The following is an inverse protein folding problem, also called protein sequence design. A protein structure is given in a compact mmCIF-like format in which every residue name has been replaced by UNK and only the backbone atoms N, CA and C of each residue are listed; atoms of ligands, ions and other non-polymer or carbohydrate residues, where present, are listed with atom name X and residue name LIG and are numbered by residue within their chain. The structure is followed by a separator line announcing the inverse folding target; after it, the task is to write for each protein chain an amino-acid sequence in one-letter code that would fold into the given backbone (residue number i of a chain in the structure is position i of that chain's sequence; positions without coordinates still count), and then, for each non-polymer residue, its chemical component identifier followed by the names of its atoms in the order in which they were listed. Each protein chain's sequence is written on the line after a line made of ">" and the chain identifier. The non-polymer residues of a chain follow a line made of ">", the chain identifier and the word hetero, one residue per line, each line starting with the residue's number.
data_IF_492348559446
#
_entry.id   IF_492348559446
#
_cell.length_a   1.000
_cell.length_b   1.000
_cell.length_c   1.000
_cell.angle_alpha   90.00
_cell.angle_beta   90.00
_cell.angle_gamma   90.00
#
_symmetry.space_group_name_H-M   'P 1'
#
loop_
_entity.id
_entity.type
_entity.pdbx_description
1 polymer ?
#
# COMPACT_ATOMS: atom_id res chain seq x y z
N UNK A 1 14.85 14.57 14.78
CA UNK A 1 14.18 13.75 15.52
C UNK A 1 12.59 13.01 14.04
N UNK A 2 12.28 13.52 13.18
CA UNK A 2 11.60 13.22 11.77
C UNK A 2 12.92 12.09 11.08
N UNK A 3 13.51 11.42 11.44
CA UNK A 3 14.87 10.98 10.28
C UNK A 3 14.65 9.61 12.00
N UNK A 4 14.64 9.75 12.64
CA UNK A 4 14.14 8.42 13.80
C UNK A 4 13.46 8.02 13.89
N UNK A 5 11.89 8.73 13.70
CA UNK A 5 10.51 8.51 13.38
C UNK A 5 10.76 7.52 11.90
N UNK A 6 10.99 8.05 10.99
CA UNK A 6 11.07 7.09 9.73
C UNK A 6 11.83 6.11 9.65
N UNK A 7 13.03 6.01 10.44
CA UNK A 7 13.99 4.44 10.87
C UNK A 7 13.37 3.80 11.33
N UNK A 8 12.62 4.38 12.67
CA UNK A 8 11.61 3.18 13.56
C UNK A 8 10.70 2.73 12.25
N UNK A 9 10.03 3.18 11.34
CA UNK A 9 9.13 2.98 10.73
C UNK A 9 9.16 1.66 9.76
N UNK A 10 10.44 2.04 9.25
CA UNK A 10 11.01 1.51 7.81
C UNK A 10 11.47 0.07 8.89
N UNK A 11 11.98 -0.08 9.95
CA UNK A 11 12.09 -1.33 10.95
C UNK A 11 11.10 -1.79 11.16
N UNK A 12 9.91 -1.21 10.80
CA UNK A 12 8.55 -1.99 11.36
C UNK A 12 8.27 -2.79 9.95
N UNK A 13 8.54 -2.32 8.49
CA UNK A 13 8.37 -3.22 7.53
C UNK A 13 8.82 -4.63 7.53
N UNK A 14 8.10 -5.62 7.72
CA UNK A 14 8.53 -6.56 8.27
C UNK A 14 8.38 -7.19 6.51
N UNK A 15 7.83 -7.28 5.91
CA UNK A 15 7.24 -8.18 4.36
C UNK A 15 6.28 -7.06 3.77
N UNK A 16 6.97 -6.77 2.42
CA UNK A 16 6.49 -6.51 0.67
C UNK A 16 6.46 -7.73 -0.06
N UNK A 17 5.13 -8.33 -0.56
CA UNK A 17 5.01 -8.83 -1.60
C UNK A 17 4.24 -8.32 -2.25
N UNK A 18 4.18 -7.96 -3.87
CA UNK A 18 3.98 -7.53 -4.65
C UNK A 18 3.52 -8.79 -5.83
N UNK A 19 2.11 -8.38 -6.31
CA UNK A 19 2.18 -9.42 -7.42
C UNK A 19 1.16 -9.18 -8.70
N UNK A 20 0.96 -8.69 -9.96
CA UNK A 20 -0.05 -8.78 -11.00
C UNK A 20 -1.18 -8.71 -10.69
N UNK A 21 -2.22 -8.19 -10.53
CA UNK A 21 -3.77 -8.97 -10.79
C UNK A 21 -4.67 -8.58 -11.69
N UNK A 22 -5.82 -9.23 -12.35
CA UNK A 22 -6.60 -8.80 -13.06
C UNK A 22 -8.14 -8.09 -12.15
N UNK A 23 -8.71 -7.34 -12.42
CA UNK A 23 -9.85 -7.04 -11.72
C UNK A 23 -10.99 -6.54 -12.98
N UNK A 24 -12.10 -6.97 -12.87
CA UNK A 24 -13.39 -6.84 -13.58
C UNK A 24 -13.64 -5.20 -13.29
N UNK A 25 -13.38 -4.13 -13.90
CA UNK A 25 -14.01 -2.65 -13.88
C UNK A 25 -15.37 -3.01 -14.78
N UNK A 26 -16.22 -2.26 -14.27
CA UNK A 26 -17.20 -1.80 -15.60
C UNK A 26 -17.38 -2.75 -16.69
N UNK A 27 -17.36 -4.55 -16.42
CA UNK A 27 -17.41 -5.13 -17.54
C UNK A 27 -15.83 -5.38 -18.44
N UNK A 28 -14.88 -4.57 -17.87
CA UNK A 28 -13.93 -4.41 -18.57
C UNK A 28 -12.51 -5.56 -17.85
N UNK A 29 -11.52 -6.26 -18.08
CA UNK A 29 -10.62 -6.97 -18.00
C UNK A 29 -9.71 -5.60 -17.62
N UNK A 30 -9.36 -5.23 -16.54
CA UNK A 30 -8.16 -4.10 -16.05
C UNK A 30 -7.24 -4.98 -15.19
N UNK A 31 -5.81 -4.74 -15.83
CA UNK A 31 -4.66 -5.48 -15.15
C UNK A 31 -4.13 -4.02 -14.26
N UNK A 32 -3.53 -4.33 -12.66
CA UNK A 32 -3.11 -4.08 -11.95
C UNK A 32 -2.17 -4.64 -11.17
N UNK A 33 -1.50 -4.00 -10.06
CA UNK A 33 -0.26 -4.66 -9.47
C UNK A 33 -1.29 -4.02 -7.70
N UNK A 34 -1.21 -6.06 -7.21
CA UNK A 34 -1.46 -6.42 -5.76
C UNK A 34 -0.17 -6.04 -4.86
N UNK A 35 -0.05 -5.30 -4.11
CA UNK A 35 1.28 -5.12 -2.73
C UNK A 35 0.20 -5.22 -1.75
N UNK A 36 1.47 -6.62 -0.89
CA UNK A 36 0.31 -6.86 0.51
C UNK A 36 1.82 -6.19 1.18
N UNK A 37 1.94 -5.19 2.26
CA UNK A 37 2.73 -4.96 3.31
C UNK A 37 2.77 -6.04 4.80
N UNK A 38 3.52 -6.53 5.26
CA UNK A 38 3.39 -7.07 6.82
C UNK A 38 3.79 -5.77 7.64
N UNK A 39 2.87 -5.11 8.50
CA UNK A 39 3.69 -4.52 9.31
C UNK A 39 3.89 -4.46 11.02
N UNK A 40 4.54 -4.66 11.67
CA UNK A 40 4.53 -4.66 13.20
C UNK A 40 4.65 -2.72 14.02
N UNK A 41 3.26 -3.58 14.45
CA UNK A 41 2.54 -1.60 15.16
C UNK A 41 3.45 -1.63 15.98
N UNK A 42 4.26 -2.32 16.91
CA UNK A 42 5.39 -1.62 17.91
C UNK A 42 6.30 -0.74 17.21
N UNK A 43 6.50 -0.61 16.18
CA UNK A 43 7.33 0.24 15.51
C UNK A 43 6.49 1.68 15.04
N UNK A 44 5.30 1.40 15.39
CA UNK A 44 4.95 2.95 15.20
C UNK A 44 4.05 3.62 16.30
N UNK A 45 3.62 4.73 16.26
CA UNK A 45 3.30 5.55 17.50
C UNK A 45 1.40 4.82 18.10
N UNK A 46 0.87 4.32 17.25
CA UNK A 46 -0.07 3.86 17.54
C UNK A 46 -0.89 2.74 16.13
N UNK A 47 -1.70 2.21 16.47
CA UNK A 47 -2.41 1.48 15.34
C UNK A 47 -3.00 2.71 14.16
N UNK A 48 -3.27 3.77 14.33
CA UNK A 48 -4.10 5.10 13.79
C UNK A 48 -2.40 5.89 12.93
N UNK A 49 -1.41 5.33 13.54
CA UNK A 49 -0.13 6.25 12.76
C UNK A 49 0.49 4.74 11.91
N UNK A 50 0.22 4.03 11.87
CA UNK A 50 0.33 2.51 11.32
C UNK A 50 -0.79 2.53 9.83
N UNK A 51 -2.40 3.16 9.71
CA UNK A 51 -3.06 3.20 8.91
C UNK A 51 -2.61 4.63 8.50
N UNK A 52 -2.14 5.50 8.98
CA UNK A 52 -2.05 6.89 8.18
C UNK A 52 -0.81 6.78 7.28
N UNK A 53 0.48 5.69 7.55
CA UNK A 53 1.58 5.19 6.69
C UNK A 53 0.91 4.58 5.52
N UNK A 54 -0.02 3.59 5.89
CA UNK A 54 -0.52 2.75 4.96
C UNK A 54 -1.32 3.65 3.85
N UNK A 55 -1.80 4.40 4.27
CA UNK A 55 -2.95 5.92 3.50
C UNK A 55 -1.23 6.43 2.67
N UNK A 56 -0.63 7.34 3.31
CA UNK A 56 0.44 7.96 2.39
C UNK A 56 0.99 6.75 1.39
N UNK A 57 1.36 5.60 1.61
CA UNK A 57 2.05 4.56 0.88
C UNK A 57 1.40 4.35 -0.30
N UNK A 58 -0.34 3.66 -0.16
CA UNK A 58 -1.31 3.43 -1.09
C UNK A 58 -1.48 4.52 -2.32
N UNK A 59 -1.18 6.04 -1.98
CA UNK A 59 -1.18 7.44 -2.56
C UNK A 59 0.30 7.19 -3.21
N UNK A 60 1.39 7.27 -2.64
CA UNK A 60 2.57 6.88 -3.50
C UNK A 60 2.29 6.13 -4.48
N UNK A 61 2.06 5.31 -4.40
CA UNK A 61 2.29 3.77 -4.94
C UNK A 61 1.26 3.82 -6.15
N UNK A 62 0.42 4.66 -6.34
CA UNK A 62 -0.71 5.02 -7.27
C UNK A 62 -0.03 6.32 -8.22
N UNK A 63 0.70 7.03 -8.07
CA UNK A 63 1.56 7.77 -8.88
C UNK A 63 2.62 6.84 -9.72
N UNK A 64 2.75 5.52 -9.48
CA UNK A 64 3.47 4.88 -10.15
C UNK A 64 2.70 3.59 -11.38
N UNK A 65 1.11 3.85 -10.95
CA UNK A 65 0.46 3.10 -11.85
C UNK A 65 0.12 3.93 -13.09
N UNK A 66 0.48 2.93 -14.33
CA UNK A 66 0.33 3.92 -15.39
C UNK A 66 -1.30 3.94 -15.48
N UNK A 67 -1.81 5.09 -16.32
CA UNK A 67 -3.10 5.28 -16.42
C UNK A 67 -4.43 3.84 -16.53
N UNK A 68 -3.72 3.49 -17.29
CA UNK A 68 -4.45 2.04 -17.90
C UNK A 68 -4.25 0.97 -16.69
N UNK A 69 -3.59 1.17 -15.52
CA UNK A 69 -3.57 0.06 -14.43
C UNK A 69 -4.04 0.87 -13.19
N UNK A 70 -4.17 -0.56 -12.57
CA UNK A 70 -4.67 0.62 -11.06
C UNK A 70 -3.22 -0.46 -9.77
N UNK A 71 -3.25 0.05 -8.75
CA UNK A 71 -2.32 0.28 -7.38
C UNK A 71 -3.40 -0.71 -6.66
N UNK A 72 -3.50 -1.70 -6.02
CA UNK A 72 -4.09 -2.12 -4.62
C UNK A 72 -3.24 -2.55 -3.42
N UNK A 73 -3.57 -1.77 -2.51
CA UNK A 73 -2.35 -2.05 -1.21
C UNK A 73 -3.14 -2.22 -0.24
N UNK A 74 -2.89 -3.69 0.36
CA UNK A 74 -2.71 -4.49 1.48
C UNK A 74 -1.55 -3.86 2.44
N UNK A 75 -2.09 -3.51 3.88
CA UNK A 75 -1.60 -3.25 4.71
C UNK A 75 -2.07 -4.89 5.90
N UNK A 76 -1.11 -5.67 6.54
CA UNK A 76 -1.47 -6.27 7.68
C UNK A 76 -0.96 -6.05 8.97
N UNK A 77 -1.38 -5.47 9.96
CA UNK A 77 -1.06 -5.33 11.07
C UNK A 77 -0.24 -7.02 11.94
N UNK A 78 1.02 -6.65 12.01
CA UNK A 78 1.42 -8.10 13.12
C UNK A 78 0.86 -8.38 14.39
N UNK A 79 0.35 -7.43 14.40
CA UNK A 79 0.21 -7.47 16.34
C UNK A 79 -0.95 -8.14 16.40
N UNK A 80 -2.17 -7.45 15.67
CA UNK A 80 -3.54 -8.08 15.84
C UNK A 80 -4.10 -8.79 14.61
N UNK A 81 -3.55 -9.03 14.02
CA UNK A 81 -3.95 -9.56 12.37
C UNK A 81 -4.89 -8.82 11.33
N UNK A 82 -5.07 -8.05 11.75
CA UNK A 82 -6.22 -6.80 11.08
C UNK A 82 -5.48 -6.44 9.80
N UNK A 83 -6.42 -5.84 9.31
CA UNK A 83 -6.08 -6.16 7.53
C UNK A 83 -6.76 -4.62 6.88
N UNK A 84 -5.92 -3.67 6.54
CA UNK A 84 -6.29 -2.45 5.51
C UNK A 84 -6.53 -2.81 4.22
N UNK A 85 -7.52 -2.19 3.40
CA UNK A 85 -7.00 -2.63 2.09
C UNK A 85 -7.87 -1.00 1.48
N UNK A 86 -6.50 -0.77 0.70
CA UNK A 86 -6.53 0.75 0.26
C UNK A 86 -6.97 0.47 -1.39
N UNK A 87 -8.36 0.76 -2.12
CA UNK A 87 -9.39 0.25 -2.77
C UNK A 87 -8.43 1.71 -4.24
N UNK A 88 -8.63 0.50 -5.35
CA UNK A 88 -8.18 0.96 -6.57
C UNK A 88 -8.32 2.65 -6.76
N UNK A 89 -6.93 3.28 -6.64
CA UNK A 89 -6.78 4.56 -7.12
C UNK A 89 -6.48 3.97 -8.60
N UNK A 90 -6.89 5.15 -9.85
CA UNK A 90 -6.88 5.00 -10.95
C UNK A 90 -5.62 5.41 -11.06
N UNK A 91 -4.35 4.99 -11.78
CA UNK A 91 -3.47 5.45 -12.50
C UNK A 91 -3.00 6.56 -12.79
N UNK A 92 -2.25 7.75 -12.34
CA UNK A 92 -2.30 9.32 -12.85
C UNK A 92 -1.05 9.32 -13.85
N UNK A 93 0.29 7.87 -14.51
CA UNK A 93 0.59 8.13 -15.79
C UNK A 93 0.70 8.27 -17.20
N UNK A 94 1.07 8.99 -18.19
CA UNK A 94 0.46 8.98 -19.31
C UNK A 94 1.64 7.63 -19.68
N UNK A 95 1.19 6.81 -20.41
CA UNK A 95 1.93 5.79 -21.25
C UNK A 95 3.42 6.89 -21.95
N UNK A 96 4.48 6.85 -21.65
CA UNK A 96 5.72 7.35 -22.39
C UNK A 96 5.43 6.08 -23.69
#
# INVERSE_FOLDING_TARGET
>A
QAERVSQKRLAGISEIATQPVDRMVRGLPVRGIRSVLKLDQQNFGSEGDLYLFGTVLSQFFALYASINAFHQLEVVNTDNQERYTWTLQQGQQPLM
#
